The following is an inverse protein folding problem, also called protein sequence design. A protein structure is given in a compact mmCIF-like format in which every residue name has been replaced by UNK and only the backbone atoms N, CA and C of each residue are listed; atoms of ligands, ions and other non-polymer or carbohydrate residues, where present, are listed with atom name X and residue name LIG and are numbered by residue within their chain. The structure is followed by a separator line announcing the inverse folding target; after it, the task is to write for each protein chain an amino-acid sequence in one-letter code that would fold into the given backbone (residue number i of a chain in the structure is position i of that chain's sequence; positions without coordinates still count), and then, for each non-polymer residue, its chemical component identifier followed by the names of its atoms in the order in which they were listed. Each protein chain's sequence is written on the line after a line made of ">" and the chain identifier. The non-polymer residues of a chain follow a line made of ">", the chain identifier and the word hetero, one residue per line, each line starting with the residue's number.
data_IF_911133436187
#
_entry.id   IF_911133436187
#
_cell.length_a   1.000
_cell.length_b   1.000
_cell.length_c   1.000
_cell.angle_alpha   90.00
_cell.angle_beta   90.00
_cell.angle_gamma   90.00
#
_symmetry.space_group_name_H-M   'P 1'
#
loop_
_entity.id
_entity.type
_entity.pdbx_description
1 polymer ?
#
# COMPACT_ATOMS: atom_id res chain seq x y z
N UNK A 1 1.25 -1.97 29.28
CA UNK A 1 2.57 -2.36 29.28
C UNK A 1 2.78 -1.61 27.71
N UNK A 2 3.28 -0.19 28.21
CA UNK A 2 3.31 0.50 26.58
C UNK A 2 4.75 -0.52 25.65
N UNK A 3 4.47 -0.91 24.80
CA UNK A 3 5.78 -1.78 24.30
C UNK A 3 6.71 -0.25 24.44
N UNK A 4 7.98 -0.15 25.27
CA UNK A 4 9.21 0.61 24.56
C UNK A 4 9.92 0.20 22.93
N UNK A 5 9.73 0.88 22.17
CA UNK A 5 10.12 0.68 20.86
C UNK A 5 11.21 0.91 20.54
N UNK A 6 12.41 0.58 21.06
CA UNK A 6 14.23 1.07 20.63
C UNK A 6 14.07 1.80 18.88
N UNK A 7 13.96 3.10 18.72
CA UNK A 7 14.50 3.81 17.44
C UNK A 7 15.75 4.44 17.65
N UNK A 8 16.27 3.92 16.54
CA UNK A 8 17.70 4.61 16.25
C UNK A 8 17.24 6.10 15.27
N UNK A 9 18.02 7.34 16.12
CA UNK A 9 18.57 8.47 16.22
C UNK A 9 19.52 9.11 15.56
N UNK A 10 19.24 9.87 14.58
CA UNK A 10 20.41 10.79 13.72
C UNK A 10 21.32 11.29 14.74
N UNK A 11 22.37 11.53 15.13
CA UNK A 11 23.06 12.67 15.93
C UNK A 11 22.95 13.85 15.32
N UNK A 12 22.65 13.93 13.82
CA UNK A 12 23.51 14.97 12.89
C UNK A 12 22.19 15.25 12.74
N UNK A 13 20.84 14.82 12.14
CA UNK A 13 19.93 15.07 11.55
C UNK A 13 18.41 14.40 12.24
N UNK A 14 18.13 14.63 13.40
CA UNK A 14 17.20 13.76 14.42
C UNK A 14 15.79 13.33 13.38
N UNK A 15 15.33 14.60 12.90
CA UNK A 15 13.94 14.49 11.97
C UNK A 15 14.24 13.38 10.90
N UNK A 16 15.37 12.97 10.53
CA UNK A 16 15.69 11.89 9.74
C UNK A 16 15.26 10.32 10.33
N UNK A 17 14.47 9.60 9.29
CA UNK A 17 14.27 8.04 9.87
C UNK A 17 14.86 7.51 9.28
N UNK A 18 15.31 5.88 10.56
CA UNK A 18 16.25 4.94 10.13
C UNK A 18 16.07 3.92 9.58
N UNK A 19 16.18 3.49 8.26
CA UNK A 19 15.38 1.95 7.62
C UNK A 19 16.65 1.91 6.55
N UNK A 20 15.78 0.63 6.69
CA UNK A 20 16.60 -1.56 6.03
C UNK A 20 15.18 -1.66 5.43
N UNK A 21 16.01 -2.03 4.10
CA UNK A 21 15.31 -1.91 2.80
C UNK A 21 16.28 -3.45 1.84
N UNK A 22 15.79 -4.39 1.37
CA UNK A 22 16.65 -5.47 0.89
C UNK A 22 17.06 -4.90 -0.49
N UNK A 23 18.19 -5.07 -0.53
CA UNK A 23 18.92 -4.37 -1.51
C UNK A 23 19.01 -3.01 -2.20
N UNK A 24 18.93 -2.00 -0.99
CA UNK A 24 19.03 -0.66 -0.81
C UNK A 24 20.18 -0.24 0.34
N UNK A 25 20.80 0.94 -0.07
CA UNK A 25 21.74 0.86 1.37
C UNK A 25 20.62 1.18 2.67
N UNK A 26 21.27 0.80 3.51
CA UNK A 26 21.22 1.34 5.28
C UNK A 26 21.12 2.29 5.51
N UNK A 27 20.65 3.49 6.36
CA UNK A 27 20.58 4.26 6.84
C UNK A 27 19.76 5.19 7.49
N UNK A 28 19.57 6.76 7.51
CA UNK A 28 19.11 7.90 7.36
C UNK A 28 18.25 8.18 6.23
N UNK A 29 16.99 8.32 6.03
CA UNK A 29 16.56 8.62 4.87
C UNK A 29 15.40 9.32 5.66
N UNK A 30 14.71 10.57 4.25
CA UNK A 30 13.60 11.07 4.14
C UNK A 30 12.77 10.34 2.63
N UNK A 31 11.44 10.16 3.42
CA UNK A 31 10.23 9.85 2.25
C UNK A 31 9.64 10.78 1.71
N UNK A 32 9.75 11.07 -0.16
CA UNK A 32 8.78 12.07 -0.62
C UNK A 32 7.72 10.97 -1.03
N UNK A 33 6.59 11.17 -0.57
CA UNK A 33 5.04 10.88 -0.74
C UNK A 33 4.67 11.67 -1.96
N UNK A 34 4.49 11.57 -3.14
CA UNK A 34 3.92 12.69 -4.75
C UNK A 34 3.39 11.37 -5.26
N UNK A 35 1.81 13.10 -5.34
CA UNK A 35 0.60 12.49 -6.40
C UNK A 35 0.68 12.82 -7.41
N UNK A 36 0.71 12.34 -8.67
CA UNK A 36 0.28 12.53 -9.84
C UNK A 36 -1.02 12.53 -10.69
N UNK A 37 -1.41 13.91 -11.34
CA UNK A 37 -2.57 13.30 -12.17
C UNK A 37 -2.21 12.26 -13.29
N UNK A 38 -3.24 11.73 -13.76
CA UNK A 38 -3.23 11.10 -14.82
C UNK A 38 -2.90 11.27 -16.54
N UNK A 39 -3.57 12.54 -16.60
CA UNK A 39 -3.41 12.94 -18.56
C UNK A 39 -2.27 13.99 -18.39
N UNK A 40 -1.78 14.49 -17.70
CA UNK A 40 -0.52 15.65 -17.63
C UNK A 40 0.80 15.44 -16.88
N UNK A 41 0.42 13.92 -16.05
CA UNK A 41 1.64 13.94 -15.22
C UNK A 41 1.66 14.98 -14.34
N UNK A 42 1.06 16.07 -13.84
CA UNK A 42 1.31 17.25 -13.55
C UNK A 42 1.27 16.81 -11.37
N UNK A 43 2.34 16.75 -10.93
CA UNK A 43 2.07 16.65 -9.49
C UNK A 43 1.35 17.05 -8.86
N UNK A 44 0.41 16.65 -8.18
CA UNK A 44 -0.64 17.65 -7.20
C UNK A 44 -0.75 17.21 -5.89
N UNK A 45 0.10 16.88 -5.36
CA UNK A 45 0.63 17.09 -4.27
C UNK A 45 1.97 16.05 -3.66
N UNK A 46 3.08 16.55 -3.17
CA UNK A 46 4.80 16.35 -2.40
C UNK A 46 4.34 16.01 -0.83
N UNK A 47 4.53 15.56 0.44
CA UNK A 47 4.82 15.16 1.48
C UNK A 47 5.99 14.82 1.81
N UNK A 48 6.33 15.49 2.83
CA UNK A 48 7.92 14.67 3.09
C UNK A 48 7.40 14.13 4.68
N UNK A 49 8.08 12.74 4.94
CA UNK A 49 8.08 11.97 5.74
C UNK A 49 9.43 11.56 6.19
N UNK A 50 10.00 11.13 7.73
CA UNK A 50 11.46 10.70 7.91
C UNK A 50 11.12 8.91 7.02
N UNK A 51 12.13 8.82 7.00
CA UNK A 51 12.16 7.45 6.70
C UNK A 51 11.92 6.08 7.07
N UNK A 52 11.76 6.26 8.58
CA UNK A 52 11.09 5.27 8.99
C UNK A 52 9.22 5.03 9.06
N UNK A 53 8.97 6.10 8.55
CA UNK A 53 7.46 5.74 8.32
C UNK A 53 7.09 5.20 7.36
N UNK A 54 6.00 4.35 7.05
CA UNK A 54 5.48 3.20 6.18
C UNK A 54 4.67 4.67 5.62
N UNK A 55 4.57 4.06 3.97
CA UNK A 55 4.18 4.90 2.78
C UNK A 55 2.31 5.08 3.22
N UNK A 56 2.26 3.99 3.31
CA UNK A 56 0.60 3.89 3.57
C UNK A 56 0.33 4.66 4.90
N UNK A 57 0.92 5.18 5.72
CA UNK A 57 0.13 5.97 6.89
C UNK A 57 -0.06 7.64 6.34
N UNK A 58 0.38 8.06 5.65
CA UNK A 58 -0.03 9.46 4.97
C UNK A 58 -1.01 9.74 4.23
N UNK A 59 -1.02 8.62 3.66
CA UNK A 59 -1.85 8.40 2.23
C UNK A 59 -3.35 9.29 2.28
N UNK A 60 -4.03 8.28 3.11
CA UNK A 60 -5.66 9.06 3.26
C UNK A 60 -5.87 9.81 3.38
N UNK A 61 -4.88 10.57 4.30
CA UNK A 61 -4.82 12.03 4.48
C UNK A 61 -4.01 13.02 3.48
N UNK A 62 -3.08 13.00 2.89
CA UNK A 62 -2.65 13.00 1.27
C UNK A 62 -3.79 13.44 0.56
N UNK A 63 -4.64 11.96 0.51
CA UNK A 63 -5.98 12.50 -0.73
C UNK A 63 -6.76 13.20 -0.43
N UNK A 64 -7.22 13.58 0.52
CA UNK A 64 -8.32 14.20 1.22
C UNK A 64 -7.88 15.85 1.40
N UNK A 65 -6.45 15.81 1.69
CA UNK A 65 -6.00 17.01 1.66
C UNK A 65 -6.34 17.87 -0.41
N UNK A 66 -5.55 16.98 -1.11
CA UNK A 66 -5.65 17.36 -2.18
C UNK A 66 -6.97 17.63 -2.66
N UNK A 67 -8.07 16.93 -2.24
CA UNK A 67 -10.00 17.50 -2.43
C UNK A 67 -10.22 18.55 -1.88
N UNK A 68 -10.08 18.70 -0.49
CA UNK A 68 -10.24 19.82 0.34
C UNK A 68 -9.30 21.01 -0.29
N UNK A 69 -8.01 21.20 -0.67
CA UNK A 69 -7.33 22.41 -1.51
C UNK A 69 -7.80 22.77 -2.31
N UNK A 70 -7.66 22.13 -3.22
CA UNK A 70 -8.00 22.20 -4.81
C UNK A 70 -9.61 21.66 -5.56
N UNK A 71 -10.31 21.01 -4.09
CA UNK A 71 -11.51 21.08 -4.67
C UNK A 71 -11.29 19.76 -5.95
N UNK A 72 -10.48 18.74 -5.95
CA UNK A 72 -10.75 17.85 -6.93
C UNK A 72 -11.64 16.75 -6.36
N UNK A 73 -12.83 16.39 -7.60
CA UNK A 73 -13.61 15.38 -7.88
C UNK A 73 -12.37 14.09 -8.10
N UNK A 74 -12.01 13.38 -6.81
CA UNK A 74 -10.92 11.94 -7.41
C UNK A 74 -11.65 10.99 -7.67
N UNK A 75 -12.16 10.63 -9.02
CA UNK A 75 -12.81 9.29 -9.41
C UNK A 75 -12.23 7.86 -9.27
N UNK A 76 -10.59 8.37 -9.39
CA UNK A 76 -9.64 6.81 -9.26
C UNK A 76 -8.40 7.26 -8.68
N UNK A 77 -7.76 5.99 -8.21
CA UNK A 77 -6.66 5.76 -7.90
C UNK A 77 -5.73 4.96 -8.20
N UNK A 78 -4.61 4.93 -8.86
CA UNK A 78 -3.77 3.79 -8.63
C UNK A 78 -2.43 3.82 -8.01
N UNK A 79 -2.07 2.72 -7.16
CA UNK A 79 -1.39 2.70 -5.89
C UNK A 79 0.13 1.74 -5.74
N UNK A 80 0.73 1.43 -6.04
CA UNK A 80 1.79 0.41 -5.27
C UNK A 80 1.20 -0.47 -4.47
N UNK A 81 2.00 -1.41 -4.26
CA UNK A 81 2.12 -3.09 -3.70
C UNK A 81 2.47 -2.35 -2.31
N UNK A 82 3.30 -0.94 -1.55
CA UNK A 82 3.06 -0.69 -0.75
C UNK A 82 1.80 -0.08 0.30
N UNK A 83 0.75 0.22 -0.81
CA UNK A 83 -0.54 0.54 -0.33
C UNK A 83 -1.76 -0.36 0.10
N UNK A 84 -1.11 -1.43 -0.45
CA UNK A 84 -2.16 -2.86 -0.05
C UNK A 84 -2.50 -3.23 1.08
N UNK A 85 -2.65 -1.97 1.56
CA UNK A 85 -2.97 -2.46 3.48
C UNK A 85 -4.75 -1.94 3.38
N UNK A 86 -5.47 -2.91 4.60
CA UNK A 86 -7.00 -2.99 5.18
C UNK A 86 -7.21 -1.15 4.90
N UNK A 87 -6.70 -0.83 6.22
CA UNK A 87 -7.39 0.76 6.21
C UNK A 87 -7.82 1.21 4.78
N UNK A 88 -6.01 1.47 3.99
CA UNK A 88 -6.46 1.91 2.73
C UNK A 88 -7.40 1.93 1.73
N UNK A 89 -8.03 0.00 1.75
CA UNK A 89 -8.45 -0.18 0.87
C UNK A 89 -10.17 0.12 1.25
N UNK A 90 -10.21 -0.10 2.56
CA UNK A 90 -11.48 0.47 3.14
C UNK A 90 -12.21 2.04 3.33
N UNK A 91 -10.44 2.85 3.34
CA UNK A 91 -10.92 4.31 3.32
C UNK A 91 -10.80 4.49 1.79
N UNK A 92 -10.67 4.26 0.74
CA UNK A 92 -10.98 4.30 -0.66
C UNK A 92 -12.54 3.78 -0.47
N UNK A 93 -12.71 2.74 -0.60
CA UNK A 93 -14.05 2.29 -0.94
C UNK A 93 -15.18 2.95 -0.11
N UNK A 94 -14.95 3.59 1.14
CA UNK A 94 -16.11 4.58 2.14
C UNK A 94 -15.77 5.84 1.15
N UNK A 95 -15.21 6.42 0.59
CA UNK A 95 -14.71 7.54 -0.49
C UNK A 95 -15.51 7.07 -1.67
N UNK A 96 -15.92 5.85 -2.49
CA UNK A 96 -16.79 5.83 -3.47
C UNK A 96 -15.48 6.56 -4.49
N UNK A 97 -14.07 6.09 -4.79
CA UNK A 97 -12.80 6.16 -5.17
C UNK A 97 -12.48 4.99 -5.82
N UNK A 98 -12.61 4.78 -7.07
CA UNK A 98 -11.96 3.68 -7.55
C UNK A 98 -10.75 3.30 -7.71
N UNK A 99 -10.22 2.38 -6.80
CA UNK A 99 -9.05 1.43 -6.51
C UNK A 99 -8.12 0.64 -7.25
N UNK A 100 -7.26 0.62 -7.75
CA UNK A 100 -6.20 -0.18 -8.43
C UNK A 100 -4.87 -0.18 -7.30
N UNK A 101 -4.73 -0.66 -6.68
CA UNK A 101 -3.74 -0.92 -6.05
C UNK A 101 -2.47 -2.37 -6.64
N UNK A 102 -1.30 -2.03 -6.73
CA UNK A 102 -0.33 -3.35 -7.21
C UNK A 102 -0.70 -4.35 -6.20
N UNK A 103 -0.38 -5.64 -6.29
CA UNK A 103 0.00 -6.63 -5.46
C UNK A 103 1.19 -7.45 -5.48
N UNK A 104 2.00 -7.63 -4.76
CA UNK A 104 3.29 -8.29 -4.02
C UNK A 104 2.33 -9.73 -4.69
N UNK A 105 3.45 -10.70 -4.75
CA UNK A 105 3.05 -12.39 -4.88
C UNK A 105 3.63 -13.19 -3.81
N UNK A 106 2.44 -13.19 -2.53
CA UNK A 106 2.93 -13.77 -1.71
C UNK A 106 3.26 -15.49 -1.69
N UNK A 107 4.67 -15.76 -1.24
CA UNK A 107 4.53 -16.75 -1.63
C UNK A 107 4.40 -17.50 -0.49
N UNK A 108 3.49 -18.86 -0.48
CA UNK A 108 2.65 -19.64 0.95
C UNK A 108 3.63 -20.38 1.33
N UNK A 109 3.63 -20.80 2.85
CA UNK A 109 5.11 -21.53 3.52
C UNK A 109 4.69 -22.90 2.38
N UNK A 110 6.15 -23.51 2.34
CA UNK A 110 6.31 -23.99 1.55
C UNK A 110 5.94 -25.32 2.36
N UNK A 111 5.12 -26.51 1.77
CA UNK A 111 4.88 -27.70 2.42
C UNK A 111 3.03 -27.50 3.22
N UNK A 112 3.02 -26.17 3.23
CA UNK A 112 1.34 -26.12 3.98
C UNK A 112 0.70 -25.31 2.60
N UNK A 113 -0.65 -26.26 3.23
CA UNK A 113 -1.66 -25.52 2.16
C UNK A 113 -2.07 -23.94 2.51
N UNK A 114 -2.47 -23.25 1.13
CA UNK A 114 -2.04 -21.79 1.50
C UNK A 114 -3.77 -21.70 1.58
N UNK A 115 -3.64 -20.36 1.92
CA UNK A 115 -4.76 -19.46 2.50
C UNK A 115 -5.96 -19.55 1.39
N UNK A 116 -6.04 -19.41 0.10
CA UNK A 116 -7.01 -19.48 -0.86
C UNK A 116 -7.58 -20.86 -1.01
N UNK A 117 -6.77 -22.07 -0.59
CA UNK A 117 -7.45 -23.28 -0.20
C UNK A 117 -8.60 -23.49 0.61
N UNK A 118 -8.31 -22.60 1.78
CA UNK A 118 -9.71 -22.31 2.21
C UNK A 118 -10.53 -21.11 1.87
N UNK A 119 -12.15 -22.09 1.84
CA UNK A 119 -13.03 -21.01 0.99
C UNK A 119 -14.00 -20.62 2.42
N UNK A 120 -14.32 -19.32 2.09
CA UNK A 120 -14.75 -18.69 3.15
C UNK A 120 -16.81 -18.40 2.23
N UNK A 121 -17.14 -18.84 3.51
CA UNK A 121 -18.70 -19.10 3.31
C UNK A 121 -18.96 -17.54 3.89
N UNK A 122 -19.61 -16.53 3.53
CA UNK A 122 -20.10 -15.46 3.55
C UNK A 122 -21.46 -15.36 4.52
N UNK A 123 -22.10 -16.24 3.89
CA UNK A 123 -23.82 -16.85 4.53
C UNK A 123 -23.63 -17.21 5.85
N UNK A 124 -23.05 -18.46 6.06
CA UNK A 124 -22.53 -18.88 7.44
C UNK A 124 -21.16 -17.97 8.45
N UNK A 125 -20.72 -17.16 7.91
CA UNK A 125 -19.39 -16.86 8.63
C UNK A 125 -18.60 -17.93 8.89
N UNK A 126 -18.05 -18.60 8.22
CA UNK A 126 -17.05 -19.76 8.42
C UNK A 126 -16.28 -19.95 7.19
N UNK A 127 -15.08 -20.63 7.44
CA UNK A 127 -14.08 -21.03 6.08
C UNK A 127 -14.36 -22.96 6.14
N UNK A 128 -14.11 -23.35 5.24
CA UNK A 128 -14.56 -24.33 4.38
C UNK A 128 -12.90 -25.06 3.98
N UNK A 129 -12.30 -26.04 4.90
CA UNK A 129 -10.95 -26.48 4.66
C UNK A 129 -11.24 -27.38 3.58
N UNK A 130 -10.03 -28.40 2.66
CA UNK A 130 -9.69 -28.81 1.58
C UNK A 130 -10.31 -30.28 1.96
N UNK A 131 -10.60 -30.55 3.03
CA UNK A 131 -11.29 -32.13 3.42
C UNK A 131 -12.53 -31.51 3.76
N UNK A 132 -13.40 -30.44 3.43
CA UNK A 132 -14.37 -30.36 3.83
C UNK A 132 -15.04 -29.85 5.21
N UNK A 133 -14.02 -30.18 6.18
CA UNK A 133 -14.56 -29.69 7.46
C UNK A 133 -14.83 -27.99 7.93
N UNK A 134 -15.96 -27.71 8.66
CA UNK A 134 -16.06 -26.13 8.79
C UNK A 134 -14.77 -25.54 9.68
N UNK A 135 -14.72 -24.59 9.75
CA UNK A 135 -14.04 -23.78 10.40
C UNK A 135 -14.51 -22.47 10.98
N UNK A 136 -15.64 -22.44 12.43
CA UNK A 136 -16.23 -21.39 12.54
C UNK A 136 -15.48 -20.39 13.06
N UNK A 137 -16.03 -19.38 13.63
CA UNK A 137 -15.77 -18.30 13.60
C UNK A 137 -15.18 -18.25 15.55
N UNK A 138 -14.25 -18.18 15.84
CA UNK A 138 -13.56 -18.09 17.14
C UNK A 138 -13.82 -16.92 17.57
N UNK A 139 -13.21 -15.82 17.72
CA UNK A 139 -12.63 -14.54 18.06
C UNK A 139 -12.22 -13.20 17.18
N UNK A 140 -12.35 -12.34 17.09
CA UNK A 140 -11.75 -11.13 16.75
C UNK A 140 -10.53 -10.78 17.57
N UNK A 141 -9.38 -10.52 17.25
CA UNK A 141 -8.05 -9.85 17.72
C UNK A 141 -8.54 -8.38 17.74
N UNK A 142 -7.75 -7.43 18.58
CA UNK A 142 -7.58 -5.76 18.75
C UNK A 142 -7.25 -5.39 17.36
N UNK A 143 -6.83 -5.75 16.37
CA UNK A 143 -6.02 -5.53 15.33
C UNK A 143 -7.17 -5.52 14.25
N UNK A 144 -8.15 -6.36 14.34
CA UNK A 144 -9.83 -6.43 13.52
C UNK A 144 -8.94 -7.46 12.70
N UNK A 145 -8.57 -8.71 13.47
CA UNK A 145 -8.35 -10.17 12.78
C UNK A 145 -9.37 -11.37 13.46
N UNK A 146 -10.42 -11.07 12.53
CA UNK A 146 -11.21 -12.65 12.66
C UNK A 146 -10.62 -13.92 12.77
N UNK A 147 -10.77 -14.71 13.62
CA UNK A 147 -10.06 -15.75 13.90
C UNK A 147 -10.98 -16.83 13.17
N UNK A 148 -10.85 -18.28 12.69
CA UNK A 148 -11.97 -19.44 12.50
C UNK A 148 -10.78 -20.64 12.93
N UNK A 149 -11.20 -21.33 13.70
CA UNK A 149 -10.40 -22.35 14.07
C UNK A 149 -11.30 -23.70 13.51
N UNK A 150 -10.20 -24.88 12.86
CA UNK A 150 -11.06 -25.94 13.16
C UNK A 150 -11.39 -26.75 14.39
N UNK A 151 -12.12 -28.42 14.49
CA UNK A 151 -12.04 -29.04 15.98
C UNK A 151 -10.87 -29.93 15.39
N UNK A 152 -9.78 -29.49 16.44
CA UNK A 152 -8.66 -30.56 17.10
C UNK A 152 -9.05 -32.07 17.07
N UNK A 153 -10.29 -32.71 17.33
CA UNK A 153 -10.35 -33.57 17.38
C UNK A 153 -10.87 -34.73 15.46
N UNK A 154 -11.42 -34.16 14.99
CA UNK A 154 -11.19 -34.29 13.93
C UNK A 154 -10.44 -34.37 12.92
N UNK A 155 -9.36 -33.21 13.31
CA UNK A 155 -8.08 -33.00 12.70
C UNK A 155 -7.25 -34.35 13.26
N UNK A 156 -6.81 -34.58 14.24
CA UNK A 156 -5.65 -35.32 14.56
C UNK A 156 -6.08 -36.92 13.81
N UNK A 157 -7.04 -36.98 13.34
CA UNK A 157 -7.04 -38.16 12.08
C UNK A 157 -7.14 -37.63 10.78
N UNK A 158 -7.28 -36.79 10.36
CA UNK A 158 -7.15 -36.15 9.16
C UNK A 158 -5.71 -36.47 8.43
N UNK A 159 -6.02 -37.38 7.28
CA UNK A 159 -5.21 -37.54 6.61
C UNK A 159 -4.27 -36.23 5.72
N UNK A 160 -4.68 -35.13 5.84
CA UNK A 160 -4.34 -33.82 4.95
C UNK A 160 -3.60 -33.37 5.96
N UNK A 161 -3.56 -33.74 7.62
CA UNK A 161 -3.07 -32.67 7.90
C UNK A 161 -1.48 -32.06 8.60
N UNK A 162 -0.51 -32.62 8.31
CA UNK A 162 0.55 -32.37 7.64
C UNK A 162 0.78 -31.42 6.44
N UNK A 163 -0.52 -31.59 5.42
CA UNK A 163 -0.30 -30.24 4.74
C UNK A 163 -1.06 -29.22 5.34
N UNK A 164 -1.92 -29.21 6.40
CA UNK A 164 -2.63 -28.47 6.49
C UNK A 164 -2.18 -27.21 7.73
N UNK A 165 -1.20 -27.83 8.77
CA UNK A 165 -1.04 -27.08 10.04
C UNK A 165 0.03 -28.18 10.60
N UNK A 166 0.63 -26.69 11.07
CA UNK A 166 2.28 -27.52 11.89
C UNK A 166 1.53 -27.62 13.53
N UNK A 167 0.53 -26.95 13.66
CA UNK A 167 0.19 -26.88 15.41
C UNK A 167 0.62 -27.90 16.10
N UNK A 168 0.75 -27.95 17.05
CA UNK A 168 1.07 -29.42 17.89
C UNK A 168 -0.31 -29.76 18.80
N UNK A 169 -1.62 -28.80 18.85
CA UNK A 169 -2.52 -29.51 19.02
C UNK A 169 -3.34 -29.54 17.93
N UNK A 170 -2.74 -30.10 16.90
CA UNK A 170 -3.80 -30.36 15.55
C UNK A 170 -4.95 -28.85 14.98
N UNK A 171 -4.97 -27.71 15.76
CA UNK A 171 -5.46 -27.04 15.11
C UNK A 171 -5.60 -25.91 14.06
N UNK A 172 -6.21 -25.76 13.03
CA UNK A 172 -5.60 -25.02 12.29
C UNK A 172 -6.40 -23.57 12.36
N UNK A 173 -5.61 -22.21 12.04
CA UNK A 173 -6.27 -21.56 12.58
C UNK A 173 -6.10 -20.16 11.08
N UNK A 174 -7.20 -20.08 10.88
CA UNK A 174 -7.28 -19.02 9.44
C UNK A 174 -7.54 -17.99 9.87
N UNK A 175 -7.12 -16.86 9.51
CA UNK A 175 -7.50 -15.24 9.80
C UNK A 175 -8.15 -14.69 8.65
N UNK A 176 -9.11 -13.76 8.85
CA UNK A 176 -9.62 -12.69 7.92
C UNK A 176 -9.73 -11.37 8.39
N UNK A 177 -9.61 -10.15 7.67
CA UNK A 177 -9.71 -9.15 8.53
C UNK A 177 -11.19 -8.24 8.65
N UNK A 178 -11.41 -7.76 9.38
CA UNK A 178 -12.60 -7.18 9.56
C UNK A 178 -12.87 -6.26 8.12
N UNK A 179 -12.13 -5.77 7.14
CA UNK A 179 -12.23 -5.53 6.30
C UNK A 179 -11.10 -5.66 4.71
N UNK A 180 -11.39 -7.10 4.78
CA UNK A 180 -10.66 -8.11 3.74
C UNK A 180 -11.99 -7.87 2.99
N UNK A 181 -13.11 -7.57 2.56
CA UNK A 181 -13.72 -7.61 1.31
C UNK A 181 -13.29 -6.41 0.83
N UNK A 182 -12.79 -5.15 1.63
CA UNK A 182 -12.56 -3.87 1.13
C UNK A 182 -10.90 -4.25 0.11
N UNK A 183 -10.56 -5.01 0.92
CA UNK A 183 -9.14 -5.84 -0.30
C UNK A 183 -9.48 -6.63 -1.19
N UNK A 184 -10.47 -7.19 -1.38
CA UNK A 184 -11.38 -8.38 -2.09
C UNK A 184 -11.51 -7.12 -3.78
N UNK A 185 -12.77 -6.39 -2.97
CA UNK A 185 -13.42 -5.24 -3.88
C UNK A 185 -11.92 -4.69 -4.74
N UNK A 186 -10.75 -3.94 -4.17
CA UNK A 186 -9.19 -3.19 -5.07
C UNK A 186 -9.30 -4.55 -5.98
N UNK A 187 -9.09 -5.73 -5.60
CA UNK A 187 -8.69 -6.80 -6.15
C UNK A 187 -9.16 -6.83 -7.45
N UNK A 188 -10.87 -6.75 -7.09
CA UNK A 188 -11.45 -7.18 -8.02
C UNK A 188 -11.59 -6.06 -9.05
N UNK A 189 -11.31 -5.06 -8.98
CA UNK A 189 -11.01 -3.65 -9.64
C UNK A 189 -10.30 -4.12 -10.52
N UNK A 190 -8.68 -4.20 -10.14
CA UNK A 190 -7.59 -4.69 -10.78
C UNK A 190 -8.02 -5.26 -11.97
N UNK A 191 -8.89 -6.25 -11.88
CA UNK A 191 -9.16 -6.71 -12.59
C UNK A 191 -9.63 -6.63 -13.64
N UNK A 192 -10.87 -5.99 -13.31
CA UNK A 192 -11.68 -5.46 -14.74
C UNK A 192 -10.68 -4.17 -15.76
N UNK A 193 -11.37 -4.14 -17.08
CA UNK A 193 -10.74 -3.79 -18.35
C UNK A 193 -10.31 -2.12 -17.54
N UNK A 194 -11.23 -1.49 -17.17
CA UNK A 194 -10.74 0.09 -16.53
C UNK A 194 -9.47 0.21 -15.26
N UNK A 195 -9.73 -1.12 -14.80
CA UNK A 195 -8.52 -1.34 -13.60
C UNK A 195 -7.24 -1.46 -13.98
N UNK A 196 -6.97 -2.58 -15.62
CA UNK A 196 -6.08 -2.84 -15.85
C UNK A 196 -5.36 -2.00 -16.75
N UNK A 197 -5.99 -0.23 -17.94
CA UNK A 197 -6.20 0.57 -17.96
C UNK A 197 -5.12 1.37 -17.29
N UNK A 198 -5.80 1.57 -16.15
CA UNK A 198 -5.12 3.02 -14.84
C UNK A 198 -4.06 1.70 -14.47
N UNK A 199 -3.80 0.79 -14.37
CA UNK A 199 -2.39 0.09 -13.71
C UNK A 199 -1.28 0.35 -14.95
N UNK A 200 -1.84 0.06 -15.74
CA UNK A 200 -0.73 0.62 -17.12
C UNK A 200 -0.10 1.92 -17.30
N UNK A 201 -1.35 2.85 -17.17
CA UNK A 201 -0.70 4.50 -16.99
C UNK A 201 -0.25 4.84 -15.71
N UNK A 202 -0.31 3.65 -14.77
CA UNK A 202 0.65 4.20 -13.43
C UNK A 202 2.31 4.00 -13.23
N UNK A 203 3.13 2.93 -14.37
CA UNK A 203 3.78 2.93 -14.84
C UNK A 203 4.64 4.42 -15.65
N UNK A 204 4.08 4.81 -16.22
CA UNK A 204 4.08 5.93 -17.45
C UNK A 204 3.76 7.33 -16.89
N UNK A 205 3.31 7.44 -15.76
CA UNK A 205 3.67 8.78 -14.80
C UNK A 205 4.34 8.70 -13.83
N UNK A 206 3.64 8.51 -12.31
CA UNK A 206 4.66 8.55 -11.13
C UNK A 206 6.08 8.02 -11.21
N UNK A 207 6.80 7.06 -11.98
CA UNK A 207 7.86 6.71 -12.05
C UNK A 207 8.76 7.69 -12.64
N UNK A 208 8.20 8.43 -14.11
CA UNK A 208 9.02 9.32 -14.40
C UNK A 208 9.12 10.51 -13.97
N UNK A 209 7.90 10.79 -13.03
CA UNK A 209 8.29 11.75 -12.16
C UNK A 209 9.33 12.03 -11.32
N UNK A 210 9.31 10.41 -10.29
CA UNK A 210 10.65 10.42 -9.82
C UNK A 210 11.52 10.54 -10.20
N UNK A 211 12.02 9.75 -11.60
CA UNK A 211 12.94 9.78 -12.96
C UNK A 211 13.84 11.38 -12.63
N UNK A 212 12.64 12.19 -13.21
CA UNK A 212 13.16 13.27 -13.64
C UNK A 212 13.70 14.38 -12.46
N UNK A 213 13.41 13.98 -11.54
CA UNK A 213 13.52 14.93 -10.01
C UNK A 213 15.00 14.69 -9.68
N UNK A 214 15.54 13.07 -9.98
CA UNK A 214 16.28 12.56 -9.34
C UNK A 214 17.73 12.51 -10.67
N UNK A 215 17.45 12.84 -11.52
CA UNK A 215 18.19 12.74 -12.44
C UNK A 215 18.16 14.33 -13.27
N UNK A 216 17.57 15.06 -13.18
CA UNK A 216 17.21 16.63 -13.81
C UNK A 216 17.31 17.50 -12.76
N UNK A 217 17.11 17.16 -11.67
CA UNK A 217 16.92 17.94 -10.36
C UNK A 217 17.72 17.83 -9.03
N UNK A 218 18.69 17.08 -9.37
CA UNK A 218 19.52 16.77 -8.14
C UNK A 218 18.69 16.34 -7.11
N UNK A 219 17.52 15.29 -6.99
CA UNK A 219 17.04 14.90 -5.97
C UNK A 219 16.88 13.33 -5.97
N UNK A 220 18.41 13.13 -5.58
CA UNK A 220 18.59 11.84 -5.10
C UNK A 220 19.37 12.14 -3.55
N UNK A 221 19.75 13.33 -3.12
CA UNK A 221 20.22 13.85 -1.90
C UNK A 221 19.71 14.74 -1.44
N UNK A 222 19.67 14.90 -0.08
CA UNK A 222 18.90 16.13 0.67
C UNK A 222 20.00 16.93 1.21
N UNK A 223 19.74 18.22 0.20
CA UNK A 223 21.01 19.28 0.62
C UNK A 223 20.33 19.93 1.98
N UNK A 224 19.75 19.89 2.57
CA UNK A 224 19.14 20.60 4.03
C UNK A 224 19.06 19.12 5.05
N UNK A 225 19.38 19.72 6.14
CA UNK A 225 18.82 18.39 7.18
C UNK A 225 17.85 19.39 7.68
N UNK A 226 17.15 18.54 8.47
CA UNK A 226 15.28 18.73 9.02
C UNK A 226 14.57 18.49 8.04
N UNK A 227 13.52 18.13 8.40
CA UNK A 227 12.21 17.83 7.76
C UNK A 227 11.29 18.87 6.85
N UNK A 228 11.78 20.12 7.59
CA UNK A 228 11.50 21.72 7.21
C UNK A 228 11.83 21.67 5.61
N UNK A 229 13.18 21.79 5.79
CA UNK A 229 14.16 22.13 4.82
C UNK A 229 14.45 21.26 3.45
N UNK A 230 14.43 19.68 3.80
CA UNK A 230 13.88 18.67 2.96
C UNK A 230 12.35 18.86 1.90
N UNK A 231 11.41 19.49 3.03
CA UNK A 231 9.99 19.85 2.32
C UNK A 231 10.27 20.56 1.42
N UNK A 232 10.77 21.68 1.53
CA UNK A 232 11.56 22.87 0.83
C UNK A 232 12.10 22.37 -0.39
N UNK A 233 12.82 21.92 -0.30
CA UNK A 233 13.23 21.16 -1.43
C UNK A 233 12.79 20.13 -2.03
N UNK A 234 11.57 19.27 -2.23
CA UNK A 234 10.87 18.47 -2.42
C UNK A 234 9.90 19.42 -3.34
N UNK A 235 9.11 20.56 -2.70
CA UNK A 235 8.25 21.25 -3.24
C UNK A 235 8.67 22.14 -4.04
N UNK A 236 9.85 22.51 -4.34
CA UNK A 236 10.40 23.50 -5.03
C UNK A 236 11.13 22.57 -6.37
N UNK A 237 11.46 21.15 -5.95
CA UNK A 237 11.65 20.52 -7.70
C UNK A 237 10.06 20.28 -8.11
N UNK A 238 9.47 19.96 -7.49
CA UNK A 238 7.97 19.43 -7.76
C UNK A 238 7.66 20.93 -8.82
N UNK A 239 7.36 21.86 -8.22
CA UNK A 239 7.27 23.38 -8.25
C UNK A 239 7.68 23.67 -9.88
N UNK A 240 9.39 22.94 -9.85
CA UNK A 240 9.89 23.38 -11.07
C UNK A 240 9.68 22.34 -12.49
N UNK A 241 9.01 21.19 -12.24
CA UNK A 241 8.86 20.04 -13.04
C UNK A 241 7.38 20.74 -13.54
N UNK A 242 6.70 21.18 -12.73
CA UNK A 242 5.48 21.16 -12.93
C UNK A 242 5.33 22.70 -14.21
N UNK A 243 5.85 23.48 -13.81
CA UNK A 243 6.20 24.14 -15.07
C UNK A 243 6.64 24.17 -16.36
N UNK A 244 7.87 22.94 -15.93
CA UNK A 244 8.54 22.49 -17.63
C UNK A 244 7.45 21.59 -17.63
N UNK A 245 6.65 20.83 -17.38
CA UNK A 245 5.38 19.77 -17.81
C UNK A 245 4.49 20.76 -18.22
N UNK A 246 4.47 22.12 -17.71
CA UNK A 246 3.23 23.19 -18.61
C UNK A 246 3.63 23.53 -20.27
N UNK A 247 5.33 23.96 -19.82
CA UNK A 247 5.96 24.78 -20.85
C UNK A 247 5.70 23.95 -22.65
N UNK A 248 5.96 22.18 -21.96
CA UNK A 248 5.88 21.48 -23.23
C UNK A 248 4.60 21.05 -23.45
N UNK A 249 3.43 21.23 -22.39
CA UNK A 249 2.20 20.65 -23.28
C UNK A 249 1.89 22.16 -24.07
N UNK A 250 2.33 23.34 -23.69
CA UNK A 250 1.70 24.66 -24.26
C UNK A 250 2.42 24.38 -25.68
N UNK A 251 3.43 24.18 -25.77
CA UNK A 251 4.11 24.36 -27.31
C UNK A 251 3.94 23.21 -28.27
N UNK A 252 3.38 21.73 -27.48
CA UNK A 252 2.56 21.26 -28.17
C UNK A 252 1.47 21.14 -28.70
N UNK A 253 0.31 21.87 -27.92
CA UNK A 253 -1.13 22.30 -28.24
C UNK A 253 -0.56 23.66 -29.33
N UNK A 254 -0.01 24.40 -29.76
CA UNK A 254 0.64 25.70 -30.33
C UNK A 254 0.88 25.05 -31.70
N UNK A 255 1.79 23.77 -31.64
CA UNK A 255 2.37 23.13 -33.02
C UNK A 255 1.21 22.74 -33.34
N UNK A 256 -0.17 21.95 -32.46
CA UNK A 256 -0.76 20.78 -33.46
C UNK A 256 -2.14 21.84 -33.75
N UNK A 257 -2.78 23.39 -33.58
CA UNK A 257 -3.31 23.78 -33.94
C UNK A 257 -2.49 25.43 -35.32
#
# INVERSE_FOLDING_TARGET
>A
MIEEKEIKVSTTDPDSGYMIRDGKPEGFFYLDHRTVDLKYNMITDVHVTAGNVHDSIPYLSRLDRQQQRFGFKVEAVALDSGYLASPICKGLQNRNIFAVIAHRRFHPTQGLFPKWKFIYDAQRNMYVCPAKHELPYRTTNREGYRQYTSDPQHCKNCPLLNECTRSRNHCKVVTRHVWEDSKEWVRGNRLSRSGKYLYRKRKETIERSFADAKELHGFRYCRLRGLQNVREQALMTAAVQNMKKMAIHLDRLEKRG
#
